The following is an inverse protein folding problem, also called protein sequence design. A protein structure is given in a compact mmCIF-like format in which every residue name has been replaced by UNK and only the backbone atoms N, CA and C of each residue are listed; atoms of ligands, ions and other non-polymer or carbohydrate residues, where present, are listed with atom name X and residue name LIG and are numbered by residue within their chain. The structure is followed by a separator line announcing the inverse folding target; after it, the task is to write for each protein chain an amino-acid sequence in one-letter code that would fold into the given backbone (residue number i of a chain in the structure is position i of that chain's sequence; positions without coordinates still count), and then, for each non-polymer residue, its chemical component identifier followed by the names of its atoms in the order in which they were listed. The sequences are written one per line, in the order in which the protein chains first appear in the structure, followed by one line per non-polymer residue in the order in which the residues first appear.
data_IF_435563512048
#
_entry.id   IF_435563512048
#
_cell.length_a   1.000
_cell.length_b   1.000
_cell.length_c   1.000
_cell.angle_alpha   90.00
_cell.angle_beta   90.00
_cell.angle_gamma   90.00
#
_symmetry.space_group_name_H-M   'P 1'
#
loop_
_entity.id
_entity.type
_entity.pdbx_description
1 polymer ?
#
# COMPACT_ATOMS: atom_id res chain seq x y z
N UNK A 1 -17.34 13.70 -70.67
CA UNK A 1 -16.50 14.79 -69.64
C UNK A 1 -16.27 14.38 -68.53
N UNK A 2 -15.26 14.01 -67.68
CA UNK A 2 -14.89 13.16 -66.39
C UNK A 2 -13.94 14.13 -65.89
N UNK A 3 -13.98 15.20 -65.00
CA UNK A 3 -12.92 15.97 -64.87
C UNK A 3 -12.66 14.63 -63.27
N UNK A 4 -11.61 14.33 -63.32
CA UNK A 4 -10.57 14.27 -62.23
C UNK A 4 -9.67 15.07 -61.54
N UNK A 5 -10.08 15.12 -60.52
CA UNK A 5 -9.63 16.17 -59.25
C UNK A 5 -8.12 14.98 -58.74
N UNK A 6 -7.18 15.72 -58.53
CA UNK A 6 -5.95 14.83 -58.43
C UNK A 6 -5.71 15.73 -56.97
N UNK A 7 -6.54 15.29 -55.73
CA UNK A 7 -5.58 15.32 -54.38
C UNK A 7 -4.80 15.07 -54.26
N UNK A 8 -3.77 15.79 -54.04
CA UNK A 8 -2.23 15.74 -53.51
C UNK A 8 -1.94 15.09 -51.96
N UNK A 9 -2.37 14.38 -51.31
CA UNK A 9 -1.88 14.11 -50.05
C UNK A 9 -0.22 14.85 -49.67
N UNK A 10 0.16 15.89 -49.08
CA UNK A 10 1.16 16.13 -48.66
C UNK A 10 1.21 15.70 -47.22
N UNK A 11 2.12 14.52 -47.38
CA UNK A 11 2.58 13.59 -46.03
C UNK A 11 3.45 14.84 -44.75
N UNK A 12 3.31 14.98 -44.27
CA UNK A 12 3.73 15.98 -42.85
C UNK A 12 4.28 15.12 -42.42
N UNK A 13 5.20 14.71 -42.44
CA UNK A 13 6.03 13.86 -41.36
C UNK A 13 6.47 14.42 -40.13
N UNK A 14 5.22 14.51 -38.91
CA UNK A 14 5.34 14.96 -37.81
C UNK A 14 7.11 14.35 -37.24
N UNK A 15 8.18 14.64 -37.12
CA UNK A 15 8.77 14.60 -36.27
C UNK A 15 8.82 14.76 -34.97
N UNK A 16 7.99 14.01 -34.40
CA UNK A 16 7.70 14.12 -32.82
C UNK A 16 9.45 13.66 -32.61
N UNK A 17 9.94 15.29 -31.81
CA UNK A 17 10.89 14.70 -30.75
C UNK A 17 10.72 13.54 -29.93
N UNK A 18 11.22 12.39 -30.68
CA UNK A 18 12.01 11.04 -29.81
C UNK A 18 13.44 11.42 -28.59
N UNK A 19 13.16 11.61 -27.62
CA UNK A 19 14.52 11.99 -27.22
C UNK A 19 15.23 10.84 -26.63
N UNK A 20 15.73 10.77 -27.48
CA UNK A 20 17.52 9.28 -27.15
C UNK A 20 17.81 9.77 -26.25
N UNK A 21 17.67 8.20 -25.46
CA UNK A 21 18.39 8.58 -24.09
C UNK A 21 20.13 9.50 -24.55
N UNK A 22 20.37 10.08 -23.25
CA UNK A 22 21.74 10.58 -23.23
C UNK A 22 22.73 9.31 -23.29
N UNK A 23 23.43 9.49 -24.50
CA UNK A 23 24.87 8.44 -24.81
C UNK A 23 25.47 9.09 -23.77
N UNK A 24 25.83 8.40 -22.79
CA UNK A 24 27.18 8.22 -22.13
C UNK A 24 28.30 7.70 -22.56
N UNK A 25 29.39 8.84 -22.78
CA UNK A 25 30.76 8.62 -22.87
C UNK A 25 31.16 9.25 -22.09
N UNK A 26 31.35 8.43 -20.77
CA UNK A 26 31.96 8.41 -19.94
C UNK A 26 33.00 7.74 -19.34
N UNK A 27 34.08 8.05 -19.40
CA UNK A 27 35.75 7.15 -18.91
C UNK A 27 35.20 7.54 -17.60
N UNK A 28 35.94 6.23 -16.55
CA UNK A 28 35.43 5.63 -15.39
C UNK A 28 35.96 6.91 -14.69
N UNK A 29 35.45 7.82 -14.69
CA UNK A 29 35.81 9.04 -13.21
C UNK A 29 34.79 7.99 -12.05
N UNK A 30 35.81 7.94 -11.15
CA UNK A 30 35.27 7.33 -9.62
C UNK A 30 33.91 7.98 -9.30
N UNK A 31 33.05 6.86 -9.45
CA UNK A 31 31.52 7.28 -8.56
C UNK A 31 31.86 7.17 -7.63
N UNK A 32 30.48 7.94 -6.76
CA UNK A 32 30.82 7.82 -5.33
C UNK A 32 30.32 6.48 -4.67
N UNK A 33 29.82 5.46 -5.85
CA UNK A 33 28.46 4.33 -4.88
C UNK A 33 29.58 3.74 -3.70
N UNK A 34 31.13 3.49 -3.43
CA UNK A 34 31.73 3.24 -2.51
C UNK A 34 32.28 4.11 -1.07
N UNK A 35 31.42 5.61 -1.54
CA UNK A 35 31.72 6.53 -0.98
C UNK A 35 30.46 6.54 -0.12
N UNK A 36 29.53 6.54 -0.88
CA UNK A 36 28.30 6.79 -0.52
C UNK A 36 28.19 5.49 1.02
N UNK A 37 28.36 6.61 2.51
CA UNK A 37 27.70 5.39 3.02
C UNK A 37 26.11 5.35 3.56
N UNK A 38 25.52 4.44 2.81
CA UNK A 38 24.30 4.16 2.50
C UNK A 38 23.91 2.72 2.09
N UNK A 39 23.01 2.22 2.68
CA UNK A 39 22.64 0.81 2.51
C UNK A 39 22.63 0.58 0.97
N UNK A 40 22.72 -0.77 0.69
CA UNK A 40 23.03 -1.31 -0.59
C UNK A 40 21.55 -1.92 -0.63
N UNK A 41 21.16 -1.88 -2.38
CA UNK A 41 19.92 -2.61 -2.31
C UNK A 41 20.05 -3.44 -3.22
N UNK A 42 19.37 -4.57 -3.91
CA UNK A 42 19.15 -5.04 -5.09
C UNK A 42 17.78 -5.18 -5.31
N UNK A 43 17.40 -5.06 -7.08
CA UNK A 43 15.92 -5.44 -7.19
C UNK A 43 15.23 -7.01 -7.19
N UNK A 44 14.55 -7.08 -6.56
CA UNK A 44 13.96 -8.64 -6.67
C UNK A 44 13.84 -9.23 -8.19
N UNK A 45 14.07 -10.63 -8.39
CA UNK A 45 13.43 -11.80 -9.15
C UNK A 45 11.95 -10.78 -9.94
N UNK A 46 11.19 -10.76 -9.16
CA UNK A 46 9.59 -9.98 -10.12
C UNK A 46 10.04 -8.58 -10.08
N UNK A 47 10.36 -7.24 -9.50
CA UNK A 47 11.00 -6.68 -10.04
C UNK A 47 12.15 -6.36 -11.45
N UNK A 48 13.43 -7.19 -11.69
CA UNK A 48 14.07 -7.06 -12.62
C UNK A 48 12.81 -7.77 -13.81
N UNK A 49 12.53 -8.21 -13.95
CA UNK A 49 11.39 -8.87 -14.74
C UNK A 49 10.88 -7.75 -15.54
N UNK A 50 10.41 -6.87 -14.55
CA UNK A 50 9.53 -5.31 -15.08
C UNK A 50 10.30 -4.10 -14.40
N UNK A 51 11.91 -4.13 -14.74
CA UNK A 51 12.23 -2.97 -14.26
C UNK A 51 11.42 -1.29 -14.12
N UNK A 52 11.44 -1.24 -15.94
CA UNK A 52 10.89 -0.36 -15.81
C UNK A 52 9.84 0.60 -15.07
N UNK A 53 8.92 -0.28 -14.69
CA UNK A 53 7.67 0.09 -13.40
C UNK A 53 8.13 0.66 -12.21
N UNK A 54 9.42 0.07 -11.59
CA UNK A 54 9.90 0.86 -10.53
C UNK A 54 11.21 1.43 -10.81
N UNK A 55 11.60 1.72 -11.83
CA UNK A 55 13.32 2.35 -12.28
C UNK A 55 13.00 3.17 -13.23
N UNK A 56 13.01 4.25 -13.29
CA UNK A 56 13.24 5.41 -14.47
C UNK A 56 14.44 5.82 -14.99
N UNK A 57 15.12 5.85 -16.33
CA UNK A 57 16.22 7.08 -16.69
C UNK A 57 16.01 8.20 -16.56
N UNK A 58 15.18 9.41 -16.23
CA UNK A 58 14.91 10.27 -15.55
C UNK A 58 13.54 10.41 -14.80
N UNK A 59 13.53 11.32 -14.10
CA UNK A 59 11.88 11.30 -13.43
C UNK A 59 10.65 11.75 -14.24
N UNK A 60 9.80 10.89 -14.13
CA UNK A 60 8.57 11.11 -14.73
C UNK A 60 8.85 10.60 -16.18
N UNK A 61 9.98 9.81 -16.85
CA UNK A 61 9.70 9.34 -18.35
C UNK A 61 9.08 7.88 -18.50
N UNK A 62 8.76 7.95 -19.64
CA UNK A 62 8.05 6.60 -20.34
C UNK A 62 9.43 6.31 -21.02
N UNK A 63 9.91 5.22 -19.74
CA UNK A 63 10.40 3.99 -20.60
C UNK A 63 10.55 2.47 -21.36
N UNK A 64 9.92 2.60 -22.61
CA UNK A 64 9.27 0.84 -22.23
C UNK A 64 10.89 -0.18 -22.67
N UNK A 65 10.18 -1.00 -21.64
CA UNK A 65 11.32 -2.07 -21.49
C UNK A 65 11.93 -2.32 -22.41
N UNK A 66 10.97 -2.91 -23.02
CA UNK A 66 11.39 -3.90 -24.47
C UNK A 66 13.06 -2.89 -25.46
N UNK A 67 12.73 -1.54 -25.43
CA UNK A 67 13.25 -1.35 -26.31
C UNK A 67 14.78 -0.58 -25.49
N UNK A 68 14.32 -0.32 -24.06
CA UNK A 68 15.69 0.12 -23.29
C UNK A 68 16.72 -0.79 -22.69
N UNK A 69 16.25 -2.45 -22.91
CA UNK A 69 16.96 -3.35 -21.94
C UNK A 69 18.08 -3.29 -21.38
N UNK A 70 19.23 -2.83 -22.65
CA UNK A 70 20.81 -2.40 -22.38
C UNK A 70 21.05 -1.21 -21.40
N UNK A 71 20.29 -0.16 -21.60
CA UNK A 71 20.46 0.81 -20.44
C UNK A 71 20.04 0.38 -19.43
N UNK A 72 18.51 -0.46 -18.56
CA UNK A 72 18.34 -0.92 -17.57
C UNK A 72 19.13 -2.55 -17.51
N UNK A 73 20.45 -2.56 -17.98
CA UNK A 73 21.05 -4.12 -17.64
C UNK A 73 21.64 -4.18 -16.13
N UNK A 74 22.47 -3.04 -16.01
CA UNK A 74 22.92 -2.97 -14.69
C UNK A 74 21.93 -3.31 -13.58
N UNK A 75 20.86 -2.49 -13.30
CA UNK A 75 19.85 -2.71 -12.11
C UNK A 75 19.29 -4.58 -12.26
N UNK A 76 19.81 -5.14 -13.20
CA UNK A 76 19.63 -6.87 -13.36
C UNK A 76 20.56 -7.66 -12.51
N UNK A 77 21.73 -7.30 -12.39
CA UNK A 77 22.90 -7.58 -11.76
C UNK A 77 23.71 -7.30 -10.77
N UNK A 78 23.52 -5.75 -10.71
CA UNK A 78 23.95 -4.72 -9.82
C UNK A 78 23.61 -4.61 -8.31
N UNK A 79 23.85 -4.22 -7.32
CA UNK A 79 23.23 -3.59 -6.22
C UNK A 79 23.20 -1.79 -6.34
N UNK A 80 22.57 -1.46 -5.87
CA UNK A 80 21.96 0.39 -6.02
C UNK A 80 21.96 1.19 -4.62
N UNK A 81 22.81 1.80 -4.16
CA UNK A 81 22.36 3.13 -3.32
C UNK A 81 21.66 4.39 -3.80
N UNK A 82 21.05 4.67 -2.75
CA UNK A 82 20.52 6.21 -3.21
C UNK A 82 21.81 7.12 -2.38
N UNK A 83 21.41 7.78 -3.61
CA UNK A 83 22.07 9.12 -3.47
C UNK A 83 21.63 10.56 -2.62
N UNK A 84 20.81 10.22 -2.03
CA UNK A 84 19.95 11.48 -0.86
C UNK A 84 19.15 12.33 -2.20
N UNK A 85 19.56 12.32 -3.27
CA UNK A 85 18.69 13.58 -4.44
C UNK A 85 17.12 12.93 -4.57
N UNK A 86 16.43 13.79 -4.62
CA UNK A 86 14.97 13.73 -4.41
C UNK A 86 14.34 14.54 -5.43
N UNK A 87 13.19 13.94 -6.28
CA UNK A 87 12.46 14.99 -7.19
C UNK A 87 11.19 14.64 -7.25
N UNK A 88 10.19 15.94 -6.89
CA UNK A 88 8.84 15.97 -6.62
C UNK A 88 7.88 14.80 -8.05
N UNK A 89 6.96 13.78 -7.64
CA UNK A 89 6.61 13.35 -9.02
C UNK A 89 5.53 14.70 -9.94
N UNK A 90 5.38 15.01 -11.17
CA UNK A 90 5.17 16.15 -11.68
C UNK A 90 3.46 15.80 -11.51
N UNK A 91 3.59 14.39 -11.58
CA UNK A 91 1.67 14.38 -11.58
C UNK A 91 1.53 13.89 -10.51
N UNK A 92 -0.04 14.34 -9.25
CA UNK A 92 -0.01 13.87 -8.46
C UNK A 92 -1.07 13.20 -8.88
N UNK A 93 -0.76 11.98 -8.45
CA UNK A 93 -2.11 10.76 -8.56
C UNK A 93 -3.59 11.26 -7.60
N UNK A 94 -4.53 11.26 -8.00
CA UNK A 94 -5.72 11.29 -7.52
C UNK A 94 -5.66 10.27 -5.98
N UNK A 95 -5.33 9.29 -6.53
CA UNK A 95 -5.05 7.71 -5.40
C UNK A 95 -3.89 8.14 -4.43
N UNK A 96 -3.65 9.22 -4.32
CA UNK A 96 -2.35 9.35 -3.14
C UNK A 96 -3.04 9.33 -1.84
N UNK A 97 -2.81 8.16 -1.09
CA UNK A 97 -3.13 8.08 -0.22
C UNK A 97 -2.48 7.95 1.54
N UNK A 98 -2.08 7.68 2.19
CA UNK A 98 -1.59 7.48 3.03
C UNK A 98 -1.42 5.89 3.24
N UNK A 99 -0.13 5.55 3.66
CA UNK A 99 -0.17 4.31 3.28
C UNK A 99 0.03 3.46 5.13
N UNK A 100 -0.79 2.50 5.79
CA UNK A 100 -0.27 2.14 7.42
C UNK A 100 0.56 0.96 7.69
N UNK A 101 1.43 0.75 7.57
CA UNK A 101 2.20 -0.55 8.23
C UNK A 101 2.37 -0.96 9.45
N UNK A 102 2.45 -1.53 10.30
CA UNK A 102 2.99 -2.31 11.47
C UNK A 102 4.74 -2.71 10.83
N UNK A 103 5.45 -2.44 11.93
CA UNK A 103 6.81 -2.86 11.47
C UNK A 103 7.14 -3.28 12.99
N UNK A 104 7.78 -4.81 13.23
CA UNK A 104 8.19 -4.86 14.84
C UNK A 104 7.00 -4.33 16.18
N UNK A 105 5.94 -4.31 15.46
CA UNK A 105 4.73 -4.05 16.69
C UNK A 105 4.40 -2.59 16.87
N UNK A 106 4.93 -1.77 16.13
CA UNK A 106 5.12 -0.13 16.01
C UNK A 106 4.86 -0.03 14.64
N UNK A 107 3.82 0.89 14.62
CA UNK A 107 2.82 1.46 13.61
C UNK A 107 3.94 2.60 12.98
N UNK A 108 3.63 2.57 11.41
CA UNK A 108 4.39 3.58 11.07
C UNK A 108 3.10 4.65 9.87
N UNK A 109 3.03 5.28 9.50
CA UNK A 109 2.50 6.01 8.61
C UNK A 109 3.56 6.46 7.26
N UNK A 110 3.44 6.43 6.22
CA UNK A 110 3.85 6.34 5.09
C UNK A 110 3.05 7.23 3.90
N UNK A 111 3.89 9.00 3.43
CA UNK A 111 3.23 9.56 2.93
C UNK A 111 4.18 9.87 1.93
N UNK A 112 4.92 8.84 0.82
CA UNK A 112 5.76 9.38 -0.27
C UNK A 112 5.26 9.59 -1.70
N UNK A 113 5.78 10.48 -2.31
CA UNK A 113 5.20 10.76 -4.00
C UNK A 113 6.66 11.32 -4.71
N UNK A 114 7.25 10.74 -4.63
CA UNK A 114 8.85 11.38 -4.84
C UNK A 114 9.64 10.86 -5.91
N UNK A 115 10.44 10.82 -7.15
CA UNK A 115 11.07 10.03 -7.66
C UNK A 115 12.57 10.51 -6.34
N UNK A 116 13.31 9.15 -6.40
CA UNK A 116 14.88 9.02 -5.34
C UNK A 116 15.96 8.65 -6.38
N UNK A 117 17.08 9.62 -6.32
CA UNK A 117 18.41 9.12 -7.19
C UNK A 117 18.64 8.14 -6.37
N UNK A 118 19.35 7.04 -7.73
CA UNK A 118 20.60 5.83 -7.09
C UNK A 118 21.22 5.85 -8.16
N UNK A 119 22.33 5.33 -7.58
CA UNK A 119 23.40 4.84 -8.19
C UNK A 119 24.10 3.52 -8.20
N UNK A 120 24.51 3.07 -9.22
CA UNK A 120 24.33 1.52 -9.49
C UNK A 120 26.28 1.38 -9.50
N UNK A 121 26.68 0.22 -8.60
CA UNK A 121 27.97 -0.50 -8.69
C UNK A 121 28.81 0.15 -9.98
N UNK A 122 28.62 0.36 -11.02
CA UNK A 122 28.98 0.58 -12.71
C UNK A 122 28.64 2.02 -12.49
N UNK A 123 28.17 2.99 -11.79
CA UNK A 123 28.03 4.43 -11.60
C UNK A 123 26.73 4.95 -12.48
N UNK A 124 26.00 3.68 -13.14
CA UNK A 124 25.25 4.44 -13.62
C UNK A 124 23.83 4.72 -12.51
N UNK A 125 23.19 6.06 -13.26
CA UNK A 125 22.00 7.12 -12.29
C UNK A 125 20.83 6.07 -13.22
N UNK A 126 19.94 5.89 -12.30
CA UNK A 126 18.76 5.87 -11.85
C UNK A 126 17.61 6.70 -10.91
N UNK A 127 16.90 6.82 -11.40
CA UNK A 127 15.48 7.02 -10.59
C UNK A 127 14.64 5.87 -9.94
N UNK A 128 14.33 5.75 -9.11
CA UNK A 128 13.22 4.93 -8.06
C UNK A 128 12.24 5.26 -7.87
N UNK A 129 11.34 4.91 -7.95
CA UNK A 129 9.55 5.32 -7.73
C UNK A 129 9.37 5.38 -6.16
N UNK A 130 9.56 6.42 -5.44
CA UNK A 130 9.02 6.10 -4.22
C UNK A 130 7.04 6.35 -4.66
N UNK A 131 6.65 5.25 -4.46
CA UNK A 131 4.85 5.45 -4.80
C UNK A 131 4.21 5.80 -3.70
N UNK A 132 3.03 4.88 -3.64
CA UNK A 132 2.30 5.45 -2.20
C UNK A 132 1.94 4.38 -1.33
N UNK A 133 2.35 2.98 -1.80
CA UNK A 133 2.52 1.76 -1.30
C UNK A 133 3.66 0.79 -0.29
N UNK A 134 3.67 1.14 0.99
CA UNK A 134 5.10 0.34 1.62
C UNK A 134 5.35 -0.45 1.27
N UNK A 135 4.40 -2.02 1.21
CA UNK A 135 4.66 -3.18 0.66
C UNK A 135 5.18 -3.56 -0.35
N UNK A 136 4.54 -2.65 -1.27
CA UNK A 136 4.77 -3.03 -2.91
C UNK A 136 6.25 -2.77 -3.45
N UNK A 137 6.81 -1.41 -3.01
CA UNK A 137 8.21 -0.66 -2.57
C UNK A 137 9.13 -1.62 -2.05
N UNK A 138 8.87 -2.18 -0.59
CA UNK A 138 9.09 -3.20 -0.04
C UNK A 138 9.57 -5.07 -0.54
N UNK A 139 8.51 -4.88 -1.54
CA UNK A 139 8.30 -6.47 -2.26
C UNK A 139 9.34 -6.28 -3.38
N UNK A 140 9.74 -4.77 -3.60
CA UNK A 140 10.22 -4.83 -5.17
C UNK A 140 12.06 -4.89 -5.04
N UNK A 141 12.84 -4.86 -3.70
CA UNK A 141 13.92 -4.86 -3.51
C UNK A 141 14.32 -5.65 -2.47
N UNK A 142 15.77 -6.43 -2.09
CA UNK A 142 16.07 -6.89 -1.01
C UNK A 142 17.28 -5.78 -0.37
N UNK A 143 18.00 -6.17 0.68
CA UNK A 143 19.27 -5.93 0.86
C UNK A 143 20.49 -6.42 0.22
N UNK A 144 21.46 -5.86 -0.62
CA UNK A 144 22.23 -6.79 -1.46
C UNK A 144 23.05 -7.85 -0.17
N UNK A 145 23.19 -7.74 1.11
CA UNK A 145 23.58 -8.24 2.09
C UNK A 145 22.80 -9.76 2.25
N UNK A 146 21.61 -9.45 1.51
CA UNK A 146 20.39 -10.75 1.67
C UNK A 146 20.34 -10.58 3.61
N UNK A 147 20.50 -9.19 4.21
CA UNK A 147 19.90 -9.58 5.43
C UNK A 147 18.22 -9.02 5.23
N UNK A 148 17.53 -9.30 6.29
CA UNK A 148 16.13 -7.76 6.50
C UNK A 148 16.40 -6.55 7.08
N UNK A 149 15.19 -6.13 6.41
CA UNK A 149 15.01 -4.44 6.68
C UNK A 149 15.04 -4.00 8.02
N UNK A 150 15.87 -3.28 8.09
CA UNK A 150 15.82 -2.49 9.36
C UNK A 150 15.13 -1.41 9.25
N UNK A 151 14.88 -0.64 10.83
CA UNK A 151 13.49 1.02 10.69
C UNK A 151 14.54 1.46 9.75
N UNK A 152 16.34 1.67 10.06
CA UNK A 152 16.97 2.72 9.59
C UNK A 152 17.28 2.34 7.71
N UNK A 153 16.85 1.22 7.39
CA UNK A 153 16.77 1.13 6.29
C UNK A 153 15.47 1.55 5.55
N UNK A 154 14.49 1.46 6.26
CA UNK A 154 13.06 1.40 5.56
C UNK A 154 13.12 3.08 5.49
N UNK A 155 13.63 3.98 6.78
CA UNK A 155 13.80 5.28 6.45
C UNK A 155 14.72 6.18 5.17
N UNK A 156 15.51 5.14 5.35
CA UNK A 156 16.59 5.68 3.97
C UNK A 156 15.66 4.99 2.76
N UNK A 157 15.02 3.99 2.23
CA UNK A 157 14.63 3.46 1.44
C UNK A 157 13.13 4.74 0.55
N UNK A 158 12.33 4.97 1.91
CA UNK A 158 11.27 5.54 1.59
C UNK A 158 11.42 7.18 1.77
N UNK A 159 12.49 7.46 2.48
CA UNK A 159 12.72 8.97 2.52
C UNK A 159 12.03 9.15 4.04
N UNK A 160 13.25 9.63 5.20
CA UNK A 160 12.34 9.71 6.60
C UNK A 160 11.25 11.07 6.77
N UNK A 161 11.65 12.07 6.06
CA UNK A 161 10.08 13.07 5.97
C UNK A 161 9.07 12.06 5.64
N UNK A 162 9.40 11.23 4.89
CA UNK A 162 7.94 10.81 4.66
C UNK A 162 7.29 9.13 5.11
N UNK A 163 8.37 8.56 5.98
CA UNK A 163 8.30 7.31 6.55
C UNK A 163 8.31 7.41 8.40
N UNK A 164 6.85 7.88 9.13
CA UNK A 164 6.80 8.59 10.53
C UNK A 164 6.21 7.40 11.40
N UNK A 165 6.64 7.64 12.39
CA UNK A 165 5.60 6.98 13.56
C UNK A 165 4.69 7.00 13.56
N UNK A 166 3.37 6.18 13.10
CA UNK A 166 2.07 6.58 13.77
C UNK A 166 1.11 6.89 15.16
N UNK A 167 0.80 8.43 15.03
CA UNK A 167 0.16 8.96 16.03
C UNK A 167 -1.21 8.40 15.89
N UNK A 168 -1.70 7.46 16.98
CA UNK A 168 -2.93 6.77 17.42
C UNK A 168 -3.89 7.72 17.71
N UNK A 169 -5.30 8.79 16.32
CA UNK A 169 -5.64 9.35 16.40
C UNK A 169 -6.66 8.92 17.80
N UNK A 170 -7.57 9.37 18.61
CA UNK A 170 -8.56 9.05 19.34
C UNK A 170 -9.60 8.68 18.98
N UNK A 171 -10.66 7.51 18.76
CA UNK A 171 -11.78 6.69 18.51
C UNK A 171 -12.68 7.89 18.84
N UNK A 172 -13.36 8.08 17.69
CA UNK A 172 -14.80 9.06 17.21
C UNK A 172 -15.75 8.25 18.50
N UNK A 173 -16.26 9.40 19.16
CA UNK A 173 -17.61 9.49 20.00
C UNK A 173 -18.59 10.26 19.54
N UNK A 174 -19.73 9.82 19.00
CA UNK A 174 -20.86 10.00 18.90
C UNK A 174 -22.02 10.18 19.77
N UNK A 175 -22.34 11.06 20.05
CA UNK A 175 -23.77 11.19 20.77
C UNK A 175 -25.02 11.25 20.26
N UNK A 176 -26.13 10.21 20.25
CA UNK A 176 -27.26 10.57 19.31
C UNK A 176 -28.37 10.53 20.20
N UNK A 177 -29.06 11.61 20.06
CA UNK A 177 -30.02 11.94 21.05
C UNK A 177 -31.21 11.68 20.70
N UNK A 178 -31.58 10.90 19.96
CA UNK A 178 -32.66 10.32 19.25
C UNK A 178 -32.51 8.97 19.92
N UNK A 179 -31.87 8.04 19.61
CA UNK A 179 -31.59 7.12 20.19
C UNK A 179 -31.16 6.73 21.66
N UNK A 180 -31.13 7.52 22.11
CA UNK A 180 -30.04 7.52 23.44
C UNK A 180 -29.21 6.85 23.28
N UNK A 181 -28.23 6.88 22.35
CA UNK A 181 -26.79 5.82 21.99
C UNK A 181 -25.51 6.42 22.38
N UNK A 182 -24.72 6.11 22.54
CA UNK A 182 -23.21 6.48 22.42
C UNK A 182 -23.14 5.85 21.10
N UNK A 183 -22.28 5.68 20.13
CA UNK A 183 -21.39 5.28 19.04
C UNK A 183 -19.83 5.66 19.40
N UNK A 184 -19.27 4.36 18.84
CA UNK A 184 -17.78 4.86 19.09
C UNK A 184 -17.21 4.04 18.08
N UNK A 185 -16.34 5.02 17.49
CA UNK A 185 -16.14 3.96 16.21
C UNK A 185 -13.99 4.63 15.80
N UNK A 186 -13.19 3.37 15.86
CA UNK A 186 -12.39 3.76 15.20
C UNK A 186 -11.65 3.78 13.83
N UNK A 187 -10.91 4.32 13.34
CA UNK A 187 -10.56 4.86 12.01
C UNK A 187 -10.49 3.84 11.06
N UNK A 188 -11.30 3.15 9.93
CA UNK A 188 -11.05 2.81 8.92
C UNK A 188 -9.83 2.75 8.04
N UNK A 189 -9.29 1.77 8.41
CA UNK A 189 -7.85 1.25 7.34
C UNK A 189 -7.67 -0.22 6.79
N UNK A 190 -7.46 -0.01 5.61
CA UNK A 190 -7.88 -1.39 4.72
C UNK A 190 -9.16 -2.02 4.68
N UNK A 191 -9.70 -1.45 4.94
CA UNK A 191 -11.56 -1.52 5.25
C UNK A 191 -12.31 -2.50 6.23
N UNK A 192 -11.28 -1.97 7.68
CA UNK A 192 -11.44 -2.80 8.52
C UNK A 192 -10.79 -1.42 9.96
N UNK A 193 -12.25 -1.58 10.78
CA UNK A 193 -12.45 -0.17 12.16
C UNK A 193 -13.34 -1.37 12.76
N UNK A 194 -13.47 -0.80 14.27
CA UNK A 194 -14.07 -1.47 15.00
C UNK A 194 -15.20 0.00 15.15
N UNK A 195 -16.71 -1.15 16.21
CA UNK A 195 -17.59 -0.05 16.10
C UNK A 195 -17.67 -0.28 17.41
N UNK A 196 -18.32 0.15 18.90
CA UNK A 196 -19.12 -0.24 19.76
C UNK A 196 -20.17 0.71 19.97
N UNK A 197 -21.56 0.15 20.75
CA UNK A 197 -22.39 1.34 20.68
C UNK A 197 -22.74 1.08 22.53
N UNK A 198 -23.02 2.23 23.16
CA UNK A 198 -23.29 2.38 24.61
C UNK A 198 -24.79 3.31 24.44
N UNK A 199 -25.51 3.48 25.83
CA UNK A 199 -26.37 4.16 26.30
C UNK A 199 -26.19 5.85 26.67
N UNK A 200 -26.87 6.69 26.29
CA UNK A 200 -26.30 7.91 27.16
C UNK A 200 -26.96 7.73 28.20
N UNK A 201 -28.23 6.87 28.93
CA UNK A 201 -28.88 7.06 30.18
C UNK A 201 -28.12 6.93 30.99
N UNK A 202 -27.41 5.66 30.77
CA UNK A 202 -26.90 5.00 31.40
C UNK A 202 -24.68 5.30 32.14
N UNK A 203 -25.00 5.67 30.95
CA UNK A 203 -22.88 6.37 30.18
C UNK A 203 -22.25 5.16 29.91
N UNK A 204 -23.01 3.99 29.77
CA UNK A 204 -21.74 2.76 29.74
C UNK A 204 -22.16 2.35 28.42
N UNK A 205 -20.97 0.81 28.13
CA UNK A 205 -21.65 0.10 26.85
C UNK A 205 -22.46 -0.90 27.05
N UNK A 206 -23.75 -1.10 26.04
CA UNK A 206 -24.53 -2.21 26.01
C UNK A 206 -24.27 -3.05 26.02
N UNK A 207 -23.03 -3.82 25.64
CA UNK A 207 -22.36 -5.02 25.63
C UNK A 207 -20.89 -5.10 25.88
N UNK A 208 -20.32 -5.82 26.42
CA UNK A 208 -18.79 -6.14 26.78
C UNK A 208 -18.29 -6.56 25.54
N UNK A 209 -18.82 -6.70 24.08
CA UNK A 209 -18.60 -6.43 22.61
C UNK A 209 -18.27 -5.38 22.43
N UNK A 210 -17.12 -5.49 21.04
CA UNK A 210 -16.85 -4.18 20.36
C UNK A 210 -17.02 -4.84 18.94
N UNK A 211 -17.79 -4.46 17.79
CA UNK A 211 -18.13 -5.12 16.88
C UNK A 211 -16.82 -5.04 15.52
N UNK A 212 -16.13 -5.47 14.82
CA UNK A 212 -15.10 -5.95 13.94
C UNK A 212 -15.47 -5.55 12.76
N UNK A 213 -16.14 -4.45 12.22
CA UNK A 213 -16.87 -4.30 10.77
C UNK A 213 -14.99 -4.50 9.65
N UNK A 214 -15.79 -5.45 9.07
CA UNK A 214 -14.31 -5.61 7.39
C UNK A 214 -15.24 -6.07 6.17
N UNK A 215 -14.53 -5.48 5.70
CA UNK A 215 -14.84 -5.50 4.15
C UNK A 215 -13.84 -6.66 3.10
N UNK A 216 -14.37 -7.64 3.09
CA UNK A 216 -13.99 -8.62 2.31
C UNK A 216 -13.97 -9.51 1.45
N UNK A 217 -12.70 -9.41 0.55
CA UNK A 217 -12.63 -8.90 -1.19
C UNK A 217 -12.43 -10.79 -1.83
N UNK A 218 -13.50 -10.85 -3.00
CA UNK A 218 -13.21 -12.35 -3.09
C UNK A 218 -13.03 -12.34 -4.70
N UNK A 219 -12.40 -12.95 -5.61
CA UNK A 219 -12.26 -12.81 -6.79
C UNK A 219 -13.09 -13.81 -7.60
N UNK A 220 -13.73 -13.49 -8.77
CA UNK A 220 -15.05 -13.79 -9.22
C UNK A 220 -16.54 -14.43 -8.43
N UNK A 221 -15.97 -15.10 -7.15
CA UNK A 221 -17.04 -15.93 -6.75
C UNK A 221 -17.15 -15.43 -5.46
N UNK A 222 -19.08 -15.44 -4.70
CA UNK A 222 -19.16 -15.26 -3.78
C UNK A 222 -18.59 -16.24 -2.54
N UNK A 223 -18.02 -15.54 -1.11
CA UNK A 223 -18.31 -16.80 -0.29
C UNK A 223 -19.20 -17.04 0.44
N UNK A 224 -20.47 -16.05 0.51
CA UNK A 224 -21.26 -16.22 1.31
C UNK A 224 -21.13 -16.29 2.91
N UNK A 225 -20.05 -15.52 3.27
CA UNK A 225 -19.47 -15.71 4.86
C UNK A 225 -20.57 -15.84 5.92
N UNK A 226 -20.44 -16.61 7.08
CA UNK A 226 -21.44 -16.94 8.10
C UNK A 226 -20.65 -17.54 8.95
N UNK A 227 -19.21 -17.96 9.41
CA UNK A 227 -18.54 -18.06 10.46
C UNK A 227 -17.56 -17.54 10.28
N UNK A 228 -17.09 -17.09 11.64
CA UNK A 228 -15.69 -16.38 12.07
C UNK A 228 -14.82 -17.32 13.44
N UNK A 229 -14.23 -17.51 13.51
CA UNK A 229 -12.90 -18.06 14.45
C UNK A 229 -11.96 -16.76 15.00
N UNK A 230 -11.25 -16.74 16.10
CA UNK A 230 -10.23 -16.30 16.37
C UNK A 230 -8.92 -17.24 16.31
N UNK A 231 -8.25 -16.84 16.49
CA UNK A 231 -6.53 -17.63 17.08
C UNK A 231 -6.58 -18.38 18.28
N UNK A 232 -7.36 -18.35 18.88
CA UNK A 232 -7.97 -19.65 20.11
C UNK A 232 -8.83 -20.47 19.33
N UNK A 233 -9.54 -20.61 18.45
CA UNK A 233 -10.63 -21.34 17.87
C UNK A 233 -11.87 -20.96 18.20
N UNK A 234 -12.05 -20.14 19.14
CA UNK A 234 -13.56 -19.87 19.78
C UNK A 234 -14.47 -19.06 18.47
N UNK A 235 -15.69 -19.47 18.15
CA UNK A 235 -16.68 -18.90 17.30
C UNK A 235 -17.18 -17.61 18.02
N UNK A 236 -17.11 -16.73 16.89
CA UNK A 236 -17.91 -15.36 16.99
C UNK A 236 -19.06 -14.93 16.39
N UNK A 237 -19.60 -14.23 16.92
CA UNK A 237 -20.98 -14.01 16.12
C UNK A 237 -20.30 -13.02 14.87
N UNK A 238 -20.73 -13.86 13.76
CA UNK A 238 -20.83 -12.83 11.93
C UNK A 238 -22.36 -12.37 11.70
N UNK A 239 -22.10 -10.76 12.08
CA UNK A 239 -23.20 -10.75 11.09
C UNK A 239 -23.31 -10.12 9.66
N UNK A 240 -23.73 -10.44 8.71
CA UNK A 240 -23.64 -10.05 7.52
C UNK A 240 -24.32 -8.61 6.97
N UNK A 241 -23.44 -7.76 6.63
CA UNK A 241 -23.88 -6.75 6.93
C UNK A 241 -24.11 -5.89 5.21
N UNK A 242 -23.80 -6.13 4.05
CA UNK A 242 -24.12 -6.09 2.96
C UNK A 242 -23.20 -6.62 1.77
N UNK A 243 -23.11 -6.69 0.60
CA UNK A 243 -22.18 -6.83 -0.31
C UNK A 243 -22.15 -5.95 -1.44
N UNK A 244 -21.16 -5.38 -2.46
CA UNK A 244 -20.80 -4.80 -3.08
C UNK A 244 -20.28 -5.64 -4.42
N UNK A 245 -19.82 -4.85 -5.69
CA UNK A 245 -19.55 -5.48 -6.70
C UNK A 245 -18.91 -4.10 -7.61
N UNK A 246 -17.42 -4.63 -8.08
CA UNK A 246 -16.70 -3.92 -8.83
C UNK A 246 -16.37 -3.97 -9.60
N UNK A 247 -16.74 -4.74 -11.08
CA UNK A 247 -16.11 -4.74 -12.47
C UNK A 247 -15.55 -4.18 -13.53
N UNK A 248 -14.91 -2.60 -12.36
CA UNK A 248 -13.89 -1.66 -13.49
C UNK A 248 -12.66 -2.20 -14.04
N UNK A 249 -12.22 -3.27 -13.14
CA UNK A 249 -11.24 -3.83 -13.84
C UNK A 249 -11.25 -5.36 -14.95
N UNK A 250 -13.01 -5.53 -15.35
CA UNK A 250 -13.51 -6.52 -16.14
C UNK A 250 -12.78 -6.32 -17.47
N UNK A 251 -12.09 -4.87 -17.88
CA UNK A 251 -12.28 -4.79 -19.37
C UNK A 251 -10.73 -5.03 -19.42
N UNK A 252 -10.00 -4.98 -18.04
CA UNK A 252 -8.31 -5.83 -18.08
C UNK A 252 -8.00 -6.81 -18.60
N UNK A 253 -9.50 -8.23 -18.12
CA UNK A 253 -9.54 -9.59 -17.51
C UNK A 253 -9.12 -10.07 -16.71
N UNK A 254 -9.09 -8.93 -15.53
CA UNK A 254 -9.02 -9.28 -13.89
C UNK A 254 -10.73 -9.84 -13.54
N UNK A 255 -11.51 -10.23 -14.27
CA UNK A 255 -12.69 -10.29 -13.44
C UNK A 255 -13.48 -9.14 -12.77
N UNK A 256 -14.48 -9.40 -11.98
CA UNK A 256 -14.67 -8.29 -11.02
C UNK A 256 -14.53 -9.03 -9.75
N UNK A 257 -14.36 -7.69 -8.71
CA UNK A 257 -13.60 -8.21 -7.22
C UNK A 257 -15.50 -8.32 -6.56
N UNK A 258 -15.30 -8.65 -5.80
CA UNK A 258 -16.89 -8.94 -5.38
C UNK A 258 -16.59 -8.63 -3.58
N UNK A 259 -17.38 -7.73 -2.71
CA UNK A 259 -16.79 -7.63 -1.51
C UNK A 259 -18.05 -8.03 -0.62
N UNK A 260 -17.45 -8.33 0.89
CA UNK A 260 -18.65 -8.68 1.46
C UNK A 260 -18.22 -8.48 2.64
N UNK A 261 -19.25 -7.41 3.28
CA UNK A 261 -18.99 -6.54 4.80
C UNK A 261 -19.62 -7.31 5.49
N UNK A 262 -18.63 -7.66 6.94
CA UNK A 262 -19.28 -8.52 7.76
C UNK A 262 -19.07 -7.89 8.94
N UNK A 263 -19.59 -8.06 10.05
CA UNK A 263 -19.72 -7.34 11.84
C UNK A 263 -19.19 -8.68 12.44
N UNK A 264 -18.52 -8.84 13.16
CA UNK A 264 -17.92 -9.85 14.12
C UNK A 264 -17.79 -9.29 15.12
N UNK A 265 -18.58 -9.99 16.22
CA UNK A 265 -18.83 -9.23 17.86
C UNK A 265 -17.40 -10.22 18.36
N UNK A 266 -16.69 -9.25 18.70
CA UNK A 266 -15.01 -9.50 19.17
C UNK A 266 -15.24 -9.21 21.31
N UNK A 267 -14.81 -10.22 21.78
CA UNK A 267 -14.54 -9.97 23.85
C UNK A 267 -13.83 -8.38 24.01
N UNK A 268 -14.44 -7.60 24.37
CA UNK A 268 -13.43 -6.63 24.90
C UNK A 268 -11.98 -7.48 25.88
N UNK A 269 -12.40 -8.55 26.64
CA UNK A 269 -11.13 -9.09 27.25
C UNK A 269 -10.24 -10.08 26.16
N UNK A 270 -10.75 -10.63 25.11
CA UNK A 270 -10.03 -10.72 24.21
C UNK A 270 -8.94 -9.35 23.59
N UNK A 271 -9.39 -8.46 23.24
CA UNK A 271 -8.85 -7.30 22.74
C UNK A 271 -7.74 -7.06 23.85
N UNK A 272 -7.79 -6.93 25.24
CA UNK A 272 -7.21 -6.43 26.08
C UNK A 272 -5.97 -7.32 26.15
N UNK A 273 -6.06 -8.68 25.46
CA UNK A 273 -4.95 -9.49 25.16
C UNK A 273 -3.93 -9.75 23.87
N UNK A 274 -4.62 -8.84 22.97
CA UNK A 274 -4.29 -9.29 21.56
C UNK A 274 -3.95 -7.74 21.17
N UNK A 275 -3.39 -6.52 22.03
CA UNK A 275 -3.02 -5.53 21.72
C UNK A 275 -1.99 -5.76 20.84
N UNK A 276 -1.06 -6.00 20.20
CA UNK A 276 -0.42 -6.20 19.32
C UNK A 276 -1.34 -6.60 17.92
N UNK A 277 -2.44 -6.70 17.81
CA UNK A 277 -3.24 -7.33 16.67
C UNK A 277 -3.11 -8.97 16.97
N UNK A 278 -4.07 -8.86 15.81
CA UNK A 278 -4.52 -10.38 15.93
C UNK A 278 -5.04 -11.21 14.49
N UNK A 279 -5.08 -12.56 14.03
CA UNK A 279 -6.00 -12.41 12.83
C UNK A 279 -7.41 -12.95 13.45
N UNK A 280 -8.32 -12.77 12.35
CA UNK A 280 -9.40 -13.91 12.36
C UNK A 280 -9.84 -14.60 10.95
N UNK A 281 -10.18 -15.68 11.19
CA UNK A 281 -10.79 -16.63 10.43
C UNK A 281 -11.86 -15.87 9.94
N UNK A 282 -12.30 -15.68 8.52
CA UNK A 282 -14.03 -15.99 8.17
C UNK A 282 -14.12 -17.14 7.18
N UNK A 283 -15.18 -18.09 7.13
CA UNK A 283 -15.32 -19.22 6.26
C UNK A 283 -17.09 -18.58 6.19
N UNK A 284 -17.59 -19.29 4.78
CA UNK A 284 -18.61 -19.78 4.12
C UNK A 284 -18.14 -20.96 2.92
N UNK A 285 -18.75 -20.44 1.71
CA UNK A 285 -17.95 -21.05 0.71
C UNK A 285 -16.69 -21.36 0.10
N UNK A 286 -16.05 -19.98 0.60
CA UNK A 286 -14.63 -19.65 0.38
C UNK A 286 -14.25 -19.44 1.56
N UNK A 287 -12.82 -18.99 2.10
CA UNK A 287 -12.70 -18.88 3.65
C UNK A 287 -11.67 -17.58 3.44
N UNK A 288 -11.36 -16.56 4.22
CA UNK A 288 -10.32 -16.20 4.54
C UNK A 288 -9.74 -15.19 5.85
N UNK A 289 -8.80 -14.56 6.15
CA UNK A 289 -7.96 -13.94 6.78
C UNK A 289 -8.34 -12.69 7.17
N UNK A 290 -8.95 -12.45 8.18
CA UNK A 290 -8.67 -10.72 8.23
C UNK A 290 -7.66 -11.01 9.36
N UNK A 291 -6.60 -9.73 8.60
CA UNK A 291 -5.87 -9.25 10.04
C UNK A 291 -6.05 -8.09 10.30
N UNK A 292 -6.13 -7.78 11.82
CA UNK A 292 -6.16 -6.59 12.83
C UNK A 292 -5.17 -6.02 13.09
N UNK A 293 -4.52 -4.68 12.73
CA UNK A 293 -3.29 -4.33 13.27
C UNK A 293 -3.24 -3.69 14.80
N UNK A 294 -2.61 -3.91 15.47
CA UNK A 294 -2.70 -3.65 16.95
C UNK A 294 -2.58 -1.69 17.14
N UNK A 295 -2.43 -1.42 16.39
CA UNK A 295 -2.91 0.16 16.38
C UNK A 295 -4.57 0.46 16.34
N UNK A 296 -5.09 -0.09 15.40
CA UNK A 296 -6.85 -0.51 15.38
C UNK A 296 -7.70 -0.98 17.01
N UNK A 297 -6.98 -1.67 17.62
CA UNK A 297 -7.09 -2.51 18.78
C UNK A 297 -6.41 -1.40 19.80
N UNK A 298 -5.82 -1.03 19.63
CA UNK A 298 -5.22 0.22 20.93
C UNK A 298 -6.58 1.43 20.82
N UNK A 299 -6.89 1.90 19.15
CA UNK A 299 -7.50 3.02 19.07
C UNK A 299 -9.18 2.69 19.58
N UNK A 300 -9.58 1.18 19.23
CA UNK A 300 -11.11 1.07 20.30
C UNK A 300 -11.02 0.66 21.48
N UNK A 301 -9.65 0.42 22.01
CA UNK A 301 -9.83 0.21 23.40
C UNK A 301 -9.60 1.59 24.29
N UNK A 302 -9.16 2.39 24.09
CA UNK A 302 -8.74 3.98 24.75
C UNK A 302 -9.88 4.52 24.14
N UNK A 303 -11.24 4.49 23.11
CA UNK A 303 -12.03 4.86 22.82
C UNK A 303 -13.37 4.41 23.93
N UNK A 304 -13.57 3.09 24.27
CA UNK A 304 -14.21 2.48 24.79
C UNK A 304 -14.22 2.42 26.09
N UNK A 305 -12.62 2.56 27.26
CA UNK A 305 -12.27 2.21 28.35
C UNK A 305 -13.07 3.71 29.36
N UNK A 306 -13.59 4.89 28.63
CA UNK A 306 -14.45 5.72 29.74
C UNK A 306 -15.94 5.17 30.04
N UNK A 307 -16.65 3.92 28.80
CA UNK A 307 -17.79 3.58 29.23
C UNK A 307 -17.99 2.14 29.66
N UNK A 308 -16.97 0.98 29.95
CA UNK A 308 -16.86 0.30 30.63
C UNK A 308 -17.35 0.50 32.47
#
# INVERSE_FOLDING_TARGET
MRNLLIISFTISILTGCQSTPPTYTGTAESCDFNQINATSFMPTEMTKKYITNTFKSTPDSYDPQLRNKDYFSPLQTESFKFTGKIVPKTFSSQYKKEDRVEINGIPYVFNGYEWAEIVTESCKIYWYDRGNYVNMMKNGSVKSDGSEFTIADYKSFFGEKNFQELTIAPARVEHDKFKESIIIRGDDDDGILFRAWGSTKTNKLNDNNVQLYARVKFIENWAHLDLAFDEDANKRQLTKIGTDVDCSSSSLGLGCTLTETVGIEIPVSYLRTKQNGFQIKVSGSREAIITVKGYQVKQILAGIEPFI
#
